data_IF_525398408866
#
_entry.id   IF_525398408866
#
_cell.length_a   1.000
_cell.length_b   1.000
_cell.length_c   1.000
_cell.angle_alpha   90.00
_cell.angle_beta   90.00
_cell.angle_gamma   90.00
#
_symmetry.space_group_name_H-M   'P 1'
#
loop_
_entity.id
_entity.type
_entity.pdbx_description
1 polymer ?
#
# COMPACT_ATOMS: atom_id res chain seq x y z
N UNK A 1 7.05 21.45 -26.50
CA UNK A 1 5.55 22.06 -27.02
C UNK A 1 5.66 23.86 -26.87
N UNK A 2 5.29 24.57 -28.00
CA UNK A 2 5.23 26.02 -27.57
C UNK A 2 3.78 26.08 -26.95
N UNK A 3 4.54 26.83 -25.99
CA UNK A 3 3.07 27.94 -24.94
C UNK A 3 1.92 28.12 -25.63
N UNK A 4 2.78 29.06 -27.15
CA UNK A 4 1.66 29.80 -27.39
C UNK A 4 1.40 29.05 -28.92
N UNK A 5 0.14 28.64 -28.72
CA UNK A 5 -0.12 27.74 -29.88
C UNK A 5 -1.41 28.38 -30.82
N UNK A 6 -1.70 28.79 -32.13
CA UNK A 6 -2.56 29.08 -32.80
C UNK A 6 -4.25 28.64 -32.38
N UNK A 7 -4.76 28.99 -31.91
CA UNK A 7 -6.36 28.23 -31.45
C UNK A 7 -6.20 27.69 -29.92
N UNK A 8 -4.99 26.98 -30.20
CA UNK A 8 -4.83 26.25 -28.55
C UNK A 8 -3.62 26.85 -27.18
N UNK A 9 -3.75 26.31 -26.22
CA UNK A 9 -2.95 26.76 -25.01
C UNK A 9 -2.09 25.70 -24.50
N UNK A 10 -0.76 25.44 -25.05
CA UNK A 10 0.37 24.61 -24.80
C UNK A 10 0.17 23.72 -23.67
N UNK A 11 -0.54 24.93 -22.25
CA UNK A 11 -0.18 24.46 -21.27
C UNK A 11 -1.61 23.30 -20.57
N UNK A 12 -1.97 23.29 -21.62
CA UNK A 12 -3.35 22.12 -21.65
C UNK A 12 -2.44 21.04 -22.27
N UNK A 13 -1.97 20.91 -23.41
CA UNK A 13 -1.59 20.06 -24.20
C UNK A 13 -0.61 19.59 -23.26
N UNK A 14 0.32 19.87 -22.59
CA UNK A 14 1.52 19.84 -21.41
C UNK A 14 0.82 18.82 -20.40
N UNK A 15 -0.35 19.17 -20.07
CA UNK A 15 -1.08 18.22 -18.90
C UNK A 15 -1.55 17.03 -19.63
N UNK A 16 -2.46 17.42 -20.59
CA UNK A 16 -2.95 16.00 -21.41
C UNK A 16 -1.63 14.81 -22.06
N UNK A 17 -0.47 15.33 -22.31
CA UNK A 17 0.61 14.56 -22.57
C UNK A 17 0.74 13.71 -21.40
N UNK A 18 1.27 14.84 -20.17
CA UNK A 18 1.55 13.98 -19.31
C UNK A 18 0.34 13.33 -18.54
N UNK A 19 -0.67 13.05 -18.11
CA UNK A 19 -1.75 12.36 -18.35
C UNK A 19 -1.83 11.29 -19.21
N UNK A 20 -1.75 11.26 -20.28
CA UNK A 20 -2.18 10.44 -21.53
C UNK A 20 -1.10 9.24 -21.84
N UNK A 21 0.55 10.01 -21.61
CA UNK A 21 1.48 9.37 -21.89
C UNK A 21 2.72 9.99 -20.28
N UNK A 22 2.64 9.08 -19.68
CA UNK A 22 3.27 9.29 -18.39
C UNK A 22 5.03 9.17 -19.09
N UNK A 23 5.44 8.57 -19.86
CA UNK A 23 6.72 8.10 -20.34
C UNK A 23 7.33 8.80 -21.46
N UNK A 24 6.60 9.89 -21.56
CA UNK A 24 6.93 10.94 -22.75
C UNK A 24 7.39 12.25 -22.06
N UNK A 25 9.15 12.53 -21.82
CA UNK A 25 8.96 13.62 -21.57
C UNK A 25 8.79 14.79 -22.56
N UNK A 26 8.54 16.05 -21.63
CA UNK A 26 7.92 17.14 -22.56
C UNK A 26 8.54 18.41 -22.50
N UNK A 27 9.37 19.48 -23.39
CA UNK A 27 9.84 20.39 -23.09
C UNK A 27 8.98 21.37 -23.37
N UNK A 28 8.47 22.40 -22.60
CA UNK A 28 8.13 23.41 -22.77
C UNK A 28 8.82 24.41 -23.28
N UNK A 29 8.26 24.94 -24.54
CA UNK A 29 9.04 26.75 -25.09
C UNK A 29 8.28 27.66 -25.31
N UNK A 30 8.63 28.86 -24.92
CA UNK A 30 8.07 29.71 -24.87
C UNK A 30 8.81 31.49 -25.15
N UNK A 31 8.10 32.09 -26.59
CA UNK A 31 8.42 33.52 -26.61
C UNK A 31 8.87 34.84 -26.11
N UNK A 32 8.55 34.56 -24.22
CA UNK A 32 8.40 35.18 -23.20
C UNK A 32 8.77 34.67 -21.96
N UNK A 33 9.64 35.20 -21.47
CA UNK A 33 10.19 34.95 -20.26
C UNK A 33 9.48 35.35 -19.00
N UNK A 34 8.21 34.03 -18.25
CA UNK A 34 7.55 34.63 -17.42
C UNK A 34 8.16 33.60 -16.32
N UNK A 35 8.65 34.01 -15.12
CA UNK A 35 8.44 33.09 -14.03
C UNK A 35 7.43 32.06 -14.04
N UNK A 36 5.82 32.88 -13.90
CA UNK A 36 4.61 31.96 -13.46
C UNK A 36 4.88 31.41 -14.56
N UNK A 37 4.69 31.46 -15.98
CA UNK A 37 4.55 30.47 -16.77
C UNK A 37 5.81 29.21 -16.59
N UNK A 38 6.49 29.14 -16.11
CA UNK A 38 7.78 28.33 -16.15
C UNK A 38 7.64 27.26 -14.70
N UNK A 39 6.96 28.25 -13.96
CA UNK A 39 6.08 26.92 -12.77
C UNK A 39 5.39 26.53 -13.50
N UNK A 40 4.02 27.30 -13.97
CA UNK A 40 2.80 26.24 -14.50
C UNK A 40 2.98 25.52 -15.42
N UNK A 41 4.30 25.15 -16.16
CA UNK A 41 4.40 24.54 -16.86
C UNK A 41 5.27 22.73 -16.67
N UNK A 42 5.82 23.30 -15.62
CA UNK A 42 6.64 22.55 -14.82
C UNK A 42 5.70 21.86 -13.61
N UNK A 43 4.73 22.72 -12.94
CA UNK A 43 3.59 21.68 -12.26
C UNK A 43 2.70 21.02 -12.74
N UNK A 44 2.77 21.26 -13.86
CA UNK A 44 1.79 20.60 -15.22
C UNK A 44 2.54 19.24 -15.86
N UNK A 45 3.43 19.19 -15.69
CA UNK A 45 3.88 17.66 -16.24
C UNK A 45 5.28 17.87 -17.05
N UNK A 46 5.55 19.15 -17.79
CA UNK A 46 7.00 19.40 -18.39
C UNK A 46 8.17 19.15 -17.45
N UNK A 47 9.12 18.47 -18.17
CA UNK A 47 10.60 18.09 -17.67
C UNK A 47 11.29 19.49 -18.11
N UNK A 48 10.99 20.53 -18.68
CA UNK A 48 12.55 21.08 -18.76
C UNK A 48 11.47 22.75 -19.48
N UNK A 49 11.82 23.72 -19.32
CA UNK A 49 11.02 24.92 -19.75
C UNK A 49 12.62 25.83 -20.67
N UNK A 50 12.15 26.01 -21.86
CA UNK A 50 13.01 27.03 -22.67
C UNK A 50 12.45 28.05 -23.26
N UNK A 51 13.62 29.10 -23.52
CA UNK A 51 13.02 30.45 -23.35
C UNK A 51 13.30 30.60 -25.00
N UNK A 52 13.03 31.42 -25.99
CA UNK A 52 13.19 31.74 -27.57
C UNK A 52 13.52 33.01 -27.24
N UNK A 53 14.87 33.73 -27.70
CA UNK A 53 15.65 32.69 -28.96
C UNK A 53 16.47 32.19 -28.32
N UNK A 54 17.04 30.95 -29.18
CA UNK A 54 18.16 30.16 -28.48
C UNK A 54 19.37 30.40 -28.22
N UNK A 55 19.64 30.81 -27.18
CA UNK A 55 21.11 31.74 -27.81
C UNK A 55 22.21 30.81 -27.31
N UNK A 56 22.18 29.81 -27.08
CA UNK A 56 23.38 28.75 -26.78
C UNK A 56 22.68 27.47 -26.71
N UNK A 57 22.93 26.85 -28.19
CA UNK A 57 22.60 25.26 -28.51
C UNK A 57 22.73 24.41 -27.93
N UNK A 58 24.27 24.59 -27.13
CA UNK A 58 24.96 23.62 -26.72
C UNK A 58 24.49 22.90 -24.82
N UNK A 59 24.22 24.18 -24.79
CA UNK A 59 22.85 23.89 -23.32
C UNK A 59 21.62 23.02 -23.36
N UNK A 60 21.36 23.54 -24.76
CA UNK A 60 20.07 22.65 -25.01
C UNK A 60 20.27 21.43 -25.08
N UNK A 61 21.08 21.33 -25.77
CA UNK A 61 21.56 19.16 -26.15
C UNK A 61 22.07 18.66 -24.82
N UNK A 62 22.64 19.46 -23.83
CA UNK A 62 23.22 19.33 -22.34
C UNK A 62 21.39 18.77 -21.63
N UNK A 63 20.17 20.11 -22.24
CA UNK A 63 19.21 19.38 -20.84
C UNK A 63 18.62 18.07 -21.59
N UNK A 64 18.56 17.89 -22.89
CA UNK A 64 17.85 17.19 -23.42
C UNK A 64 18.31 16.11 -23.36
N UNK A 65 19.84 15.58 -23.07
CA UNK A 65 20.88 14.72 -23.06
C UNK A 65 20.53 13.85 -21.55
N UNK A 66 20.27 15.11 -20.45
CA UNK A 66 19.70 14.87 -19.19
C UNK A 66 18.61 14.54 -18.69
N UNK A 67 17.77 14.62 -19.97
CA UNK A 67 16.28 14.48 -19.77
C UNK A 67 16.22 12.90 -20.37
N UNK A 68 16.64 12.65 -21.31
CA UNK A 68 16.53 11.22 -22.14
C UNK A 68 17.42 10.19 -21.03
N UNK A 69 18.69 10.61 -20.21
CA UNK A 69 19.46 9.89 -19.38
C UNK A 69 18.65 9.54 -18.24
N UNK A 70 18.17 10.44 -17.84
CA UNK A 70 16.75 10.36 -16.88
C UNK A 70 15.43 9.19 -17.34
N UNK A 71 15.06 9.52 -18.35
CA UNK A 71 14.23 8.89 -18.87
C UNK A 71 14.79 6.76 -19.51
N UNK A 72 15.63 7.21 -19.42
CA UNK A 72 16.49 5.97 -19.63
C UNK A 72 16.85 5.09 -18.59
N UNK A 73 17.00 5.83 -17.71
CA UNK A 73 16.91 5.49 -15.95
C UNK A 73 15.83 4.62 -15.24
N UNK A 74 14.58 5.52 -15.50
CA UNK A 74 14.13 4.71 -14.95
C UNK A 74 13.29 3.85 -16.18
N UNK A 75 13.04 4.02 -17.00
CA UNK A 75 12.74 2.65 -18.54
C UNK A 75 13.72 1.06 -17.62
N UNK A 76 14.84 1.62 -17.76
CA UNK A 76 15.58 0.44 -17.16
C UNK A 76 15.32 -0.06 -15.42
N UNK A 77 15.32 0.80 -14.91
CA UNK A 77 14.53 0.41 -13.55
C UNK A 77 13.39 -0.20 -13.30
N UNK A 78 12.60 0.04 -14.26
CA UNK A 78 11.29 -0.68 -14.64
C UNK A 78 11.76 -2.13 -15.54
N UNK A 79 12.53 -1.96 -16.07
CA UNK A 79 12.50 -3.47 -17.28
C UNK A 79 13.33 -4.38 -15.69
N UNK A 80 14.45 -3.95 -14.94
CA UNK A 80 15.33 -4.62 -14.00
C UNK A 80 13.87 -5.04 -12.67
N UNK A 81 13.04 -4.72 -12.80
CA UNK A 81 12.10 -5.19 -12.08
C UNK A 81 11.18 -5.45 -12.28
N UNK A 82 10.53 -5.60 -13.73
CA UNK A 82 9.96 -6.51 -14.64
C UNK A 82 10.90 -8.23 -14.49
N UNK A 83 12.44 -7.86 -14.78
CA UNK A 83 13.06 -8.81 -14.84
C UNK A 83 12.91 -9.89 -13.37
N UNK A 84 13.01 -8.86 -12.35
CA UNK A 84 12.81 -9.41 -11.09
C UNK A 84 11.41 -10.29 -10.86
N UNK A 85 10.28 -9.67 -11.07
CA UNK A 85 9.13 -10.56 -10.85
C UNK A 85 8.83 -11.48 -11.86
N UNK A 86 9.54 -11.41 -13.20
CA UNK A 86 9.04 -13.01 -13.81
C UNK A 86 10.04 -14.08 -13.56
N UNK A 87 11.32 -13.60 -12.74
CA UNK A 87 12.39 -14.99 -12.36
C UNK A 87 11.63 -15.51 -10.80
N UNK A 88 10.75 -14.41 -10.21
CA UNK A 88 10.00 -15.02 -9.57
C UNK A 88 8.71 -15.74 -9.60
N UNK A 89 8.45 -17.08 -9.39
CA UNK A 89 7.27 -17.47 -9.73
C UNK A 89 6.38 -17.43 -8.86
N UNK A 90 5.17 -16.37 -8.98
CA UNK A 90 4.68 -15.46 -8.12
C UNK A 90 3.30 -15.06 -8.66
N UNK A 91 1.72 -15.48 -8.38
CA UNK A 91 0.79 -14.54 -8.71
C UNK A 91 0.22 -14.08 -7.41
N UNK A 92 1.58 -13.73 -6.75
CA UNK A 92 0.75 -12.50 -5.62
C UNK A 92 0.54 -11.14 -5.48
N UNK A 93 0.13 -10.68 -5.17
CA UNK A 93 0.16 -8.78 -5.42
C UNK A 93 1.43 -8.64 -4.21
N UNK A 94 2.46 -7.99 -4.81
CA UNK A 94 3.75 -7.62 -3.96
C UNK A 94 3.85 -6.09 -4.76
N UNK A 95 4.16 -5.20 -3.72
CA UNK A 95 4.27 -4.08 -4.11
C UNK A 95 6.16 -4.04 -4.86
N UNK A 96 6.50 -2.87 -5.10
CA UNK A 96 7.25 -2.30 -6.22
C UNK A 96 8.23 -1.16 -5.52
N UNK A 97 8.35 -1.19 -4.30
CA UNK A 97 9.12 -0.08 -3.17
C UNK A 97 10.98 -0.92 -2.83
N UNK A 98 11.85 0.03 -3.09
CA UNK A 98 13.35 -0.44 -2.98
C UNK A 98 13.48 -1.26 -2.11
N UNK A 99 12.60 -0.85 -0.88
CA UNK A 99 12.63 -1.79 0.42
C UNK A 99 12.55 -3.79 0.05
N UNK A 100 10.97 -3.70 -0.70
CA UNK A 100 10.48 -4.93 -1.36
C UNK A 100 11.34 -5.40 -2.34
N UNK A 101 11.56 -4.60 -3.50
CA UNK A 101 12.44 -5.47 -4.39
C UNK A 101 13.80 -5.98 -3.50
N UNK A 102 14.53 -4.89 -2.47
CA UNK A 102 15.85 -5.93 -1.90
C UNK A 102 15.02 -7.15 -1.20
N UNK A 103 14.28 -7.25 -1.00
CA UNK A 103 13.80 -8.64 0.21
C UNK A 103 13.63 -9.61 -1.22
N UNK A 104 12.97 -9.11 -2.18
CA UNK A 104 12.69 -10.02 -3.29
C UNK A 104 14.08 -10.73 -3.37
N UNK A 105 15.14 -9.80 -3.77
CA UNK A 105 16.23 -10.10 -4.04
C UNK A 105 17.17 -11.45 -2.69
N UNK A 106 16.95 -11.17 -1.77
CA UNK A 106 17.30 -11.83 -0.80
C UNK A 106 16.38 -13.21 -0.92
N UNK A 107 14.88 -13.11 -0.90
CA UNK A 107 14.10 -14.36 -0.97
C UNK A 107 14.46 -15.53 -2.45
N UNK A 108 15.07 -14.96 -3.63
CA UNK A 108 15.66 -15.85 -4.49
C UNK A 108 16.79 -16.21 -4.20
N UNK A 109 17.86 -15.60 -3.39
CA UNK A 109 19.11 -16.33 -2.42
C UNK A 109 18.74 -17.48 -1.52
N UNK A 110 18.14 -16.99 -0.54
CA UNK A 110 17.69 -17.70 0.33
C UNK A 110 16.94 -18.98 0.01
N UNK A 111 16.23 -18.87 -0.89
CA UNK A 111 14.73 -19.75 -1.56
C UNK A 111 15.49 -21.45 -1.98
N UNK A 112 16.82 -20.79 -2.53
CA UNK A 112 17.94 -22.13 -3.21
C UNK A 112 18.41 -22.66 -2.07
N UNK A 113 18.41 -22.41 -0.91
CA UNK A 113 19.37 -23.15 0.45
C UNK A 113 18.27 -23.32 1.24
N UNK A 114 17.90 -24.68 1.42
CA UNK A 114 17.47 -25.88 2.54
C UNK A 114 18.07 -25.02 4.22
N UNK A 115 17.85 -24.07 3.85
CA UNK A 115 17.91 -23.54 5.80
C UNK A 115 17.07 -22.78 5.98
N UNK A 116 16.72 -22.35 7.84
CA UNK A 116 15.86 -22.26 8.16
C UNK A 116 15.79 -20.56 7.83
N UNK A 117 14.77 -19.81 7.89
CA UNK A 117 14.55 -18.55 7.88
C UNK A 117 13.26 -18.17 8.86
N UNK A 118 13.71 -17.36 9.24
CA UNK A 118 12.97 -16.05 10.24
C UNK A 118 12.35 -14.87 9.35
N UNK A 119 11.22 -15.09 9.31
CA UNK A 119 10.43 -13.51 8.85
C UNK A 119 9.86 -12.55 10.27
N UNK A 120 10.27 -11.93 9.77
CA UNK A 120 9.84 -10.40 11.44
C UNK A 120 8.84 -9.42 10.95
N UNK A 121 8.05 -8.70 11.12
CA UNK A 121 7.13 -7.58 10.33
C UNK A 121 6.09 -7.19 11.63
N UNK A 122 5.32 -6.17 11.40
CA UNK A 122 3.88 -5.99 11.77
C UNK A 122 3.00 -7.22 11.82
N UNK A 123 1.83 -6.86 12.26
CA UNK A 123 0.47 -7.81 11.56
C UNK A 123 0.43 -7.20 10.48
N UNK A 124 0.18 -7.99 9.57
CA UNK A 124 -0.52 -7.78 8.06
C UNK A 124 -0.01 -7.31 7.06
N UNK A 125 1.50 -7.16 7.49
CA UNK A 125 2.37 -6.36 5.93
C UNK A 125 2.77 -7.82 5.13
N UNK A 126 2.29 -9.09 5.28
CA UNK A 126 2.13 -10.07 4.44
C UNK A 126 3.24 -11.12 4.26
N UNK A 127 3.41 -11.15 5.54
CA UNK A 127 4.67 -12.85 6.29
C UNK A 127 4.52 -13.98 5.75
N UNK A 128 3.50 -14.89 5.31
CA UNK A 128 2.46 -15.77 4.99
C UNK A 128 2.93 -15.37 3.44
N UNK A 129 3.02 -14.10 2.91
CA UNK A 129 2.80 -14.41 1.60
C UNK A 129 4.68 -14.65 1.18
N UNK A 130 5.52 -13.80 1.75
CA UNK A 130 6.75 -14.12 1.52
C UNK A 130 7.10 -15.21 2.26
N UNK A 131 6.65 -16.34 2.95
CA UNK A 131 6.69 -17.51 3.47
C UNK A 131 6.52 -18.54 1.90
N UNK A 132 5.26 -18.36 1.07
CA UNK A 132 5.21 -19.01 0.10
C UNK A 132 6.27 -18.65 -1.32
N UNK A 133 6.82 -17.08 -1.04
CA UNK A 133 7.56 -16.98 -1.83
C UNK A 133 8.74 -17.69 -1.83
N UNK A 134 9.59 -18.08 -0.55
CA UNK A 134 10.48 -18.78 -0.18
C UNK A 134 10.15 -20.13 -0.72
N UNK A 135 8.96 -20.61 -0.52
CA UNK A 135 8.70 -21.96 -0.99
C UNK A 135 8.43 -22.29 -2.32
N UNK A 136 7.78 -21.75 -3.06
CA UNK A 136 7.50 -21.54 -4.29
C UNK A 136 8.91 -21.24 -5.64
N UNK A 137 9.72 -20.65 -5.01
CA UNK A 137 11.21 -20.46 -5.43
C UNK A 137 12.09 -21.37 -4.95
N UNK A 138 11.89 -22.60 -4.07
CA UNK A 138 12.70 -23.38 -3.56
C UNK A 138 13.25 -24.45 -4.47
N UNK A 139 14.23 -25.67 -3.80
CA UNK A 139 14.33 -26.93 -4.68
C UNK A 139 12.95 -27.65 -4.10
N UNK A 140 12.06 -27.15 -2.98
CA UNK A 140 11.32 -28.49 -2.66
C UNK A 140 9.37 -27.41 -3.11
N UNK A 141 9.80 -26.15 -4.12
CA UNK A 141 8.66 -26.39 -5.03
C UNK A 141 7.00 -27.06 -5.09
N UNK A 142 7.82 -28.06 -5.90
CA UNK A 142 6.92 -28.86 -6.01
C UNK A 142 6.20 -30.14 -4.76
N UNK A 143 7.12 -30.08 -3.53
CA UNK A 143 6.29 -30.41 -2.55
C UNK A 143 5.39 -30.23 -1.66
N UNK A 144 5.18 -30.56 -0.71
CA UNK A 144 4.31 -29.97 0.25
C UNK A 144 4.63 -29.01 1.06
N UNK A 145 3.58 -27.22 0.91
CA UNK A 145 3.99 -26.17 1.92
C UNK A 145 2.48 -26.34 3.14
N UNK A 146 3.22 -26.44 4.02
CA UNK A 146 1.81 -26.99 4.85
C UNK A 146 2.57 -25.31 6.34
N UNK A 147 0.89 -24.90 6.49
CA UNK A 147 1.17 -23.55 7.39
C UNK A 147 0.21 -23.76 8.31
N UNK A 148 0.78 -22.74 9.53
CA UNK A 148 0.20 -22.84 10.76
C UNK A 148 0.34 -21.64 11.32
N UNK A 149 -1.15 -21.51 12.12
CA UNK A 149 -0.99 -20.34 13.01
C UNK A 149 -0.52 -20.41 14.39
N UNK A 150 0.41 -20.41 14.94
CA UNK A 150 0.86 -20.76 16.59
C UNK A 150 -0.25 -20.25 18.15
N UNK A 151 -0.62 -18.93 17.00
CA UNK A 151 -1.85 -18.19 18.19
C UNK A 151 -3.14 -18.16 18.42
N UNK A 152 -3.22 -18.99 17.39
CA UNK A 152 -4.62 -18.88 16.94
C UNK A 152 -5.43 -20.64 17.99
N UNK A 153 -4.59 -21.32 18.47
CA UNK A 153 -4.46 -22.33 19.03
C UNK A 153 -3.94 -22.68 20.46
N UNK A 154 -4.90 -23.66 21.03
CA UNK A 154 -4.77 -23.77 22.93
C UNK A 154 -3.09 -25.42 22.75
N UNK A 155 -2.33 -24.57 23.50
CA UNK A 155 -1.21 -25.55 23.40
C UNK A 155 -1.26 -27.38 23.31
N UNK A 156 -2.40 -27.97 23.50
CA UNK A 156 -2.93 -29.33 23.23
C UNK A 156 -3.15 -29.44 21.99
N UNK A 157 -4.19 -28.29 21.54
CA UNK A 157 -4.50 -28.23 19.93
C UNK A 157 -2.88 -28.25 19.30
N UNK A 158 -2.52 -27.00 19.38
CA UNK A 158 -1.17 -27.35 18.73
C UNK A 158 -0.23 -27.93 18.27
N UNK A 159 0.13 -28.89 19.65
CA UNK A 159 1.14 -29.97 19.47
C UNK A 159 0.31 -31.09 18.78
N UNK A 160 -0.91 -31.64 18.75
CA UNK A 160 -1.54 -32.37 18.36
C UNK A 160 -1.48 -32.30 16.89
N UNK A 161 -1.53 -30.68 15.96
CA UNK A 161 -1.53 -30.64 14.67
C UNK A 161 -0.13 -30.94 14.46
N UNK A 162 0.92 -30.27 14.97
CA UNK A 162 2.29 -30.43 14.24
C UNK A 162 2.59 -31.79 14.36
N UNK A 163 2.86 -32.60 16.18
CA UNK A 163 3.54 -33.51 16.25
C UNK A 163 2.59 -34.86 15.96
N UNK A 164 1.24 -35.09 15.32
CA UNK A 164 0.24 -35.47 15.64
C UNK A 164 0.09 -36.58 17.31
N UNK A 165 -1.13 -37.22 17.08
CA UNK A 165 -1.67 -37.66 18.40
C UNK A 165 -1.80 -39.47 18.22
N UNK A 166 -1.64 -39.80 19.25
CA UNK A 166 -2.72 -41.53 19.69
C UNK A 166 -3.71 -41.33 20.17
N UNK A 167 -4.35 -41.97 19.37
CA UNK A 167 -5.88 -42.56 20.47
C UNK A 167 -5.77 -42.69 21.98
N UNK A 168 -6.99 -41.82 22.57
CA UNK A 168 -6.74 -41.86 23.92
C UNK A 168 -5.64 -41.11 24.46
N UNK A 169 -4.56 -40.17 23.80
CA UNK A 169 -3.71 -39.08 24.14
C UNK A 169 -4.13 -38.49 25.03
N UNK A 170 -5.76 -37.77 24.81
CA UNK A 170 -6.21 -36.94 25.93
C UNK A 170 -7.81 -36.75 25.88
N UNK A 171 -8.68 -36.19 26.01
CA UNK A 171 -10.09 -36.50 26.27
C UNK A 171 -10.65 -36.24 25.08
N UNK A 172 -10.31 -36.02 24.19
CA UNK A 172 -10.97 -35.69 22.90
C UNK A 172 -10.12 -36.80 21.33
N UNK A 173 -9.17 -37.31 21.71
CA UNK A 173 -8.54 -37.86 21.08
C UNK A 173 -8.91 -39.45 20.63
N UNK A 174 -10.36 -39.24 20.06
CA UNK A 174 -10.66 -40.59 19.65
C UNK A 174 -10.52 -41.74 18.54
N UNK A 175 -9.39 -40.82 18.29
CA UNK A 175 -8.65 -41.55 16.42
C UNK A 175 -6.78 -41.15 16.81
N UNK A 176 -6.38 -41.72 15.89
CA UNK A 176 -5.37 -41.34 16.14
C UNK A 176 -5.08 -40.08 14.77
N UNK A 177 -4.11 -39.40 14.65
CA UNK A 177 -3.94 -38.01 13.78
C UNK A 177 -2.27 -38.39 13.26
N UNK A 178 -2.66 -38.07 12.30
CA UNK A 178 -1.18 -37.38 11.42
C UNK A 178 -1.11 -36.43 11.48
N UNK A 179 0.75 -35.83 12.38
CA UNK A 179 0.56 -34.42 12.22
C UNK A 179 1.25 -33.85 11.45
N UNK A 180 1.65 -32.43 11.15
CA UNK A 180 2.02 -31.56 10.12
C UNK A 180 3.39 -31.50 10.13
N UNK A 181 4.30 -32.16 10.89
CA UNK A 181 5.87 -32.83 10.62
C UNK A 181 5.81 -34.16 10.04
N UNK A 182 4.68 -34.79 9.79
CA UNK A 182 5.10 -35.92 8.79
C UNK A 182 3.72 -35.60 7.67
N UNK A 183 3.45 -34.73 7.85
CA UNK A 183 2.51 -34.28 6.20
C UNK A 183 3.38 -33.22 5.38
N UNK A 184 4.30 -32.66 5.88
CA UNK A 184 5.00 -31.86 5.60
C UNK A 184 6.40 -32.16 5.21
N UNK A 185 6.55 -33.70 5.27
CA UNK A 185 7.69 -34.38 5.14
C UNK A 185 8.32 -34.40 3.56
N UNK A 186 9.46 -34.20 3.38
CA UNK A 186 10.10 -33.09 2.50
C UNK A 186 9.49 -32.30 1.35
N UNK A 187 9.02 -31.53 1.98
CA UNK A 187 8.59 -29.98 1.96
C UNK A 187 8.98 -29.02 3.00
N UNK A 188 8.03 -28.46 2.97
CA UNK A 188 7.87 -26.61 4.27
C UNK A 188 6.98 -26.60 4.97
N UNK A 189 7.58 -26.49 6.00
CA UNK A 189 6.73 -26.06 7.04
C UNK A 189 6.53 -24.72 7.31
N UNK A 190 5.56 -23.96 7.56
CA UNK A 190 5.45 -22.36 7.91
C UNK A 190 4.78 -21.90 9.13
N UNK A 191 5.55 -21.85 10.43
CA UNK A 191 5.18 -21.52 11.59
C UNK A 191 4.44 -20.11 11.43
N UNK A 192 4.03 -19.53 11.69
CA UNK A 192 3.49 -18.50 12.19
C UNK A 192 2.92 -17.73 13.34
N UNK A 193 3.43 -16.79 13.95
CA UNK A 193 2.84 -16.25 15.09
C UNK A 193 4.43 -17.22 16.16
N UNK A 194 4.97 -17.43 16.02
CA UNK A 194 5.66 -18.61 16.80
C UNK A 194 6.06 -17.72 18.31
N UNK A 195 6.17 -17.06 17.93
CA UNK A 195 6.61 -16.24 19.68
C UNK A 195 5.08 -16.10 20.47
N UNK A 196 4.21 -16.95 19.95
CA UNK A 196 2.85 -17.30 21.26
C UNK A 196 2.73 -18.39 21.70
N UNK A 197 4.00 -19.24 21.47
CA UNK A 197 4.27 -20.73 21.92
C UNK A 197 4.41 -20.90 23.27
N UNK A 198 3.99 -22.07 24.12
CA UNK A 198 4.47 -21.69 24.92
C UNK A 198 5.89 -21.96 25.47
N UNK A 199 6.85 -22.40 26.32
CA UNK A 199 8.02 -22.79 26.74
C UNK A 199 8.22 -24.45 26.64
N UNK A 200 6.99 -24.79 26.86
CA UNK A 200 7.31 -26.43 26.95
C UNK A 200 7.06 -26.80 25.31
N UNK A 201 6.45 -26.27 24.71
CA UNK A 201 5.96 -26.25 23.41
C UNK A 201 7.99 -26.15 22.28
N UNK A 202 8.23 -24.97 22.75
CA UNK A 202 9.37 -24.73 22.20
C UNK A 202 10.51 -25.73 22.51
N UNK A 203 10.76 -25.96 22.95
CA UNK A 203 11.53 -27.46 23.93
C UNK A 203 11.40 -28.46 22.70
N UNK A 204 9.98 -28.99 22.49
CA UNK A 204 9.65 -30.05 21.74
C UNK A 204 10.02 -29.52 20.47
N UNK A 205 9.79 -28.01 19.63
CA UNK A 205 10.34 -27.89 18.26
C UNK A 205 11.90 -27.68 18.33
N UNK A 206 12.46 -27.48 19.38
CA UNK A 206 14.01 -27.37 19.16
C UNK A 206 14.24 -28.83 19.25
N UNK A 207 14.10 -29.77 19.23
CA UNK A 207 14.86 -30.95 19.29
C UNK A 207 14.19 -31.54 17.97
N UNK A 208 13.16 -31.20 17.41
CA UNK A 208 12.78 -31.19 15.76
C UNK A 208 13.40 -30.28 14.89
N UNK A 209 14.21 -29.36 15.30
CA UNK A 209 14.90 -28.54 14.50
C UNK A 209 16.40 -29.26 14.38
N UNK A 210 16.90 -29.21 15.35
CA UNK A 210 18.31 -30.02 15.91
C UNK A 210 18.60 -31.94 15.06
N UNK A 211 17.15 -32.02 15.41
CA UNK A 211 17.74 -33.48 15.17
C UNK A 211 16.57 -34.36 13.78
N UNK A 212 15.81 -33.52 13.79
CA UNK A 212 15.12 -34.06 12.47
C UNK A 212 13.94 -35.15 13.27
N UNK A 213 14.07 -34.94 14.72
CA UNK A 213 13.52 -35.85 15.59
C UNK A 213 12.10 -35.56 15.99
N UNK A 214 11.25 -36.43 16.28
CA UNK A 214 10.07 -35.81 16.95
C UNK A 214 9.25 -37.11 17.78
N UNK A 215 8.18 -36.78 18.76
CA UNK A 215 7.41 -37.77 19.06
C UNK A 215 5.66 -38.02 19.02
N UNK A 216 5.08 -38.45 18.64
CA UNK A 216 3.41 -38.11 18.43
C UNK A 216 3.01 -37.86 20.22
N UNK A 217 1.84 -37.30 20.53
CA UNK A 217 1.03 -37.12 21.87
C UNK A 217 0.83 -38.00 21.54
N UNK A 218 1.22 -39.03 23.18
CA UNK A 218 0.58 -40.49 23.76
C UNK A 218 1.41 -41.37 23.32
N UNK A 219 2.96 -41.34 22.40
CA UNK A 219 3.67 -42.26 21.71
C UNK A 219 4.69 -41.78 22.39
N UNK A 220 6.04 -43.18 22.73
CA UNK A 220 7.14 -43.23 23.17
C UNK A 220 8.06 -43.59 21.71
N UNK A 221 7.36 -43.61 20.61
CA UNK A 221 8.45 -43.79 19.67
C UNK A 221 8.84 -42.44 18.57
N UNK A 222 9.73 -42.35 18.13
CA UNK A 222 10.79 -41.24 17.74
C UNK A 222 10.28 -41.49 16.23
N UNK A 223 10.08 -40.41 15.52
CA UNK A 223 9.51 -40.43 14.36
C UNK A 223 10.93 -39.13 13.96
N UNK A 224 11.19 -39.79 12.29
CA UNK A 224 12.31 -38.57 11.65
C UNK A 224 11.22 -38.01 10.56
N UNK A 225 11.34 -36.79 10.27
CA UNK A 225 11.23 -35.68 9.51
C UNK A 225 12.39 -35.14 8.77
N UNK A 226 11.99 -34.89 7.27
CA UNK A 226 13.04 -34.36 6.72
C UNK A 226 12.45 -32.94 6.35
N UNK A 227 12.06 -31.58 6.95
CA UNK A 227 11.12 -30.19 6.63
C UNK A 227 12.26 -29.50 7.15
N UNK A 228 11.37 -28.46 6.11
CA UNK A 228 12.46 -27.34 5.41
C UNK A 228 11.45 -26.34 6.41
N UNK A 229 12.12 -25.28 7.59
CA UNK A 229 11.34 -24.31 8.55
C UNK A 229 11.53 -23.17 8.22
N UNK A 230 10.07 -22.21 7.89
CA UNK A 230 10.35 -20.91 7.88
C UNK A 230 9.46 -20.23 8.86
N UNK A 231 9.52 -19.60 9.99
CA UNK A 231 9.01 -19.28 11.08
C UNK A 231 8.74 -17.81 10.82
N UNK A 232 8.12 -17.22 11.40
CA UNK A 232 7.32 -16.08 11.20
C UNK A 232 7.03 -15.17 12.72
N UNK A 233 7.42 -13.73 12.85
CA UNK A 233 6.67 -13.38 14.14
C UNK A 233 6.54 -11.66 14.27
N UNK A 234 5.57 -10.94 14.61
CA UNK A 234 5.56 -9.53 14.62
C UNK A 234 5.69 -9.35 15.72
N UNK A 235 5.82 -9.69 16.96
CA UNK A 235 7.10 -9.02 17.98
C UNK A 235 8.32 -9.00 17.93
N UNK A 236 8.97 -8.40 18.63
CA UNK A 236 10.31 -8.57 19.02
C UNK A 236 10.94 -9.63 19.59
N UNK A 237 11.40 -10.64 19.19
CA UNK A 237 11.85 -12.38 19.51
C UNK A 237 13.24 -11.71 20.22
N UNK A 238 13.88 -10.63 20.38
CA UNK A 238 14.91 -10.67 21.33
C UNK A 238 14.35 -9.69 22.62
N UNK A 239 13.25 -8.96 22.58
CA UNK A 239 12.42 -8.65 23.73
C UNK A 239 11.96 -9.88 24.51
N UNK A 240 11.13 -10.57 23.86
CA UNK A 240 10.56 -11.92 24.15
C UNK A 240 11.81 -13.10 24.87
N UNK A 241 12.69 -12.99 24.48
CA UNK A 241 13.90 -13.82 24.98
C UNK A 241 14.54 -13.37 26.38
N UNK A 242 14.33 -12.03 26.45
CA UNK A 242 14.65 -10.82 27.61
C UNK A 242 13.86 -11.07 28.61
N UNK A 243 12.57 -10.99 28.57
CA UNK A 243 11.61 -11.16 29.24
C UNK A 243 11.26 -12.70 29.68
N UNK A 244 11.74 -13.70 29.16
CA UNK A 244 11.84 -15.26 29.63
C UNK A 244 10.43 -16.08 28.94
N UNK A 245 10.02 -15.36 28.04
CA UNK A 245 8.76 -15.53 27.68
C UNK A 245 9.04 -16.71 26.12
N UNK A 246 10.48 -16.08 25.31
CA UNK A 246 11.01 -16.70 24.46
C UNK A 246 12.20 -17.81 24.83
N UNK A 247 12.74 -18.81 24.33
CA UNK A 247 14.21 -19.48 24.59
C UNK A 247 14.73 -19.37 23.93
N UNK A 248 16.38 -18.38 24.49
CA UNK A 248 17.52 -18.19 23.88
C UNK A 248 17.82 -19.48 22.96
N UNK A 249 18.33 -20.43 23.30
CA UNK A 249 18.60 -21.40 22.01
C UNK A 249 18.02 -21.88 21.19
N UNK A 250 16.31 -21.74 21.13
CA UNK A 250 15.17 -22.04 19.83
C UNK A 250 15.53 -20.61 19.35
N UNK A 251 15.86 -19.33 19.88
CA UNK A 251 16.43 -17.92 18.74
C UNK A 251 17.33 -17.99 18.02
N UNK A 252 18.32 -18.57 18.33
CA UNK A 252 19.34 -19.08 18.43
C UNK A 252 19.55 -19.95 16.61
N UNK A 253 18.41 -21.11 16.88
CA UNK A 253 18.42 -21.57 15.96
C UNK A 253 17.60 -21.51 14.84
N UNK A 254 16.33 -20.54 14.71
CA UNK A 254 15.78 -20.14 13.92
C UNK A 254 16.43 -18.86 13.59
N UNK A 255 17.13 -18.10 13.72
CA UNK A 255 17.74 -16.76 13.75
C UNK A 255 18.67 -17.28 12.43
N UNK A 256 19.12 -17.87 11.59
CA UNK A 256 20.17 -17.94 10.91
C UNK A 256 19.52 -17.17 9.57
N UNK A 257 18.44 -16.88 9.06
CA UNK A 257 18.48 -16.00 8.18
C UNK A 257 17.17 -14.80 8.55
N UNK A 258 17.28 -13.98 8.77
CA UNK A 258 15.94 -12.81 8.81
C UNK A 258 16.22 -12.11 8.02
N UNK A 259 14.83 -12.05 7.74
CA UNK A 259 13.76 -11.53 6.75
C UNK A 259 12.91 -10.36 7.16
N UNK A 260 13.04 -8.85 7.44
CA UNK A 260 12.43 -8.35 8.05
C UNK A 260 11.51 -7.56 7.59
N UNK A 261 10.07 -7.14 7.04
CA UNK A 261 9.46 -6.93 6.12
C UNK A 261 8.61 -5.06 6.64
N UNK A 262 9.19 -4.08 6.18
CA UNK A 262 8.65 -2.94 7.03
C UNK A 262 7.12 -2.47 6.79
N UNK A 263 6.84 -1.98 7.35
CA UNK A 263 5.56 -1.16 7.91
C UNK A 263 4.71 -1.05 6.50
N UNK A 264 3.31 -1.14 5.96
CA UNK A 264 3.44 -0.24 5.08
C UNK A 264 3.64 0.96 4.61
N UNK A 265 3.35 2.10 6.25
CA UNK A 265 3.87 3.43 6.21
C UNK A 265 5.13 4.26 6.14
N UNK A 266 6.05 2.78 5.57
CA UNK A 266 7.22 2.76 4.90
C UNK A 266 7.01 2.45 4.03
N UNK A 267 6.86 2.04 3.05
CA UNK A 267 6.37 1.99 1.50
C UNK A 267 5.32 2.61 0.94
N UNK A 268 5.05 3.57 1.02
CA UNK A 268 4.56 4.16 0.39
C UNK A 268 3.87 4.21 -1.07
N UNK A 269 5.04 4.16 -1.81
CA UNK A 269 5.00 3.56 -3.59
C UNK A 269 4.09 2.82 -3.45
N UNK A 270 3.93 1.29 -2.64
CA UNK A 270 3.29 0.46 -2.75
C UNK A 270 1.96 0.62 -2.46
N UNK A 271 1.59 2.00 -2.20
CA UNK A 271 0.14 1.84 -1.70
C UNK A 271 -0.37 1.35 -2.91
N UNK A 272 -0.17 3.08 -3.54
CA UNK A 272 -0.61 2.93 -5.05
C UNK A 272 -1.22 1.46 -5.59
N UNK A 273 -0.06 0.92 -6.15
CA UNK A 273 -0.42 -0.54 -6.86
C UNK A 273 -0.79 -1.71 -6.16
N UNK A 274 -1.05 -1.32 -4.41
CA UNK A 274 -1.35 -2.71 -4.00
C UNK A 274 -3.57 -1.64 -4.18
N UNK A 275 -3.60 -1.12 -4.08
CA UNK A 275 -4.82 -0.57 -3.76
C UNK A 275 -5.66 -0.74 -5.38
N UNK A 276 -4.95 -0.33 -5.95
CA UNK A 276 -5.25 -0.74 -7.51
C UNK A 276 -5.54 -2.59 -8.20
N UNK A 277 -4.50 -2.89 -7.67
CA UNK A 277 -4.89 -4.65 -7.61
C UNK A 277 -5.37 -4.77 -7.16
N UNK A 278 -5.89 -4.87 -5.42
CA UNK A 278 -7.47 -5.20 -4.69
C UNK A 278 -8.33 -4.36 -5.60
N UNK A 279 -8.55 -3.11 -6.21
CA UNK A 279 -9.40 -3.02 -7.01
C UNK A 279 -9.90 -3.69 -7.47
N UNK A 280 -9.01 -4.24 -8.95
CA UNK A 280 -9.62 -5.25 -9.99
C UNK A 280 -9.81 -6.47 -9.24
N UNK A 281 -8.92 -7.49 -8.48
CA UNK A 281 -9.68 -8.17 -7.79
C UNK A 281 -10.92 -8.25 -7.02
N UNK A 282 -11.28 -7.62 -6.43
CA UNK A 282 -12.50 -7.22 -6.23
C UNK A 282 -13.40 -6.28 -6.92
N UNK A 283 -13.19 -5.87 -8.28
CA UNK A 283 -14.09 -5.69 -9.44
C UNK A 283 -14.56 -7.02 -9.78
N UNK A 284 -13.34 -8.09 -9.80
CA UNK A 284 -13.72 -9.15 -10.25
C UNK A 284 -14.91 -10.47 -9.90
N UNK A 285 -14.20 -10.11 -8.69
CA UNK A 285 -15.17 -10.83 -7.36
C UNK A 285 -16.17 -10.70 -7.34
N UNK A 286 -16.98 -9.25 -6.92
CA UNK A 286 -18.60 -8.85 -7.36
C UNK A 286 -19.05 -8.84 -8.17
N UNK A 287 -18.52 -9.00 -9.86
CA UNK A 287 -18.68 -8.62 -10.79
C UNK A 287 -19.25 -7.47 -11.50
N UNK A 288 -18.38 -6.17 -11.12
CA UNK A 288 -18.42 -4.84 -10.74
C UNK A 288 -18.21 -4.29 -12.23
N UNK A 289 -18.31 -3.39 -12.73
CA UNK A 289 -17.56 -2.67 -14.40
C UNK A 289 -16.29 -2.42 -13.53
N UNK A 290 -14.84 -1.48 -13.89
CA UNK A 290 -13.87 -1.39 -13.67
C UNK A 290 -14.39 -0.13 -12.77
N UNK A 291 -13.44 0.22 -11.70
CA UNK A 291 -13.79 1.34 -11.08
C UNK A 291 -12.34 1.77 -11.17
N UNK A 292 -11.73 2.75 -11.04
CA UNK A 292 -11.11 3.97 -10.81
C UNK A 292 -11.07 4.21 -9.54
N UNK A 293 -9.67 4.52 -8.79
CA UNK A 293 -9.37 5.67 -7.82
C UNK A 293 -9.28 6.63 -7.89
N UNK A 294 -10.38 7.56 -7.22
CA UNK A 294 -9.96 9.44 -7.57
C UNK A 294 -8.68 9.79 -6.48
N UNK A 295 -8.13 10.58 -7.26
CA UNK A 295 -7.14 11.62 -6.80
C UNK A 295 -7.35 11.70 -4.74
N UNK A 296 -8.39 12.35 -4.95
CA UNK A 296 -8.46 12.34 -3.18
C UNK A 296 -8.46 10.91 -2.17
N UNK A 297 -9.31 10.09 -2.73
CA UNK A 297 -8.85 8.38 -2.62
C UNK A 297 -7.38 8.69 -2.34
N UNK A 298 -6.79 8.41 -3.28
CA UNK A 298 -5.53 8.17 -3.42
C UNK A 298 -4.54 8.88 -2.16
N UNK A 299 -4.94 10.32 -2.44
CA UNK A 299 -3.89 11.29 -1.71
C UNK A 299 -4.14 10.77 0.12
N UNK A 300 -5.86 10.33 0.38
CA UNK A 300 -6.05 9.69 1.71
C UNK A 300 -5.23 8.40 1.82
N UNK A 301 -5.09 7.54 1.33
CA UNK A 301 -4.39 6.32 1.75
C UNK A 301 -2.94 6.37 1.65
N UNK A 302 -2.56 7.26 1.29
CA UNK A 302 -1.29 7.02 1.27
C UNK A 302 -0.88 8.45 2.47
N UNK A 303 -1.58 9.15 3.02
CA UNK A 303 -1.31 9.97 4.45
C UNK A 303 -2.12 9.13 5.53
N UNK A 304 -2.44 7.89 5.37
CA UNK A 304 -3.19 6.77 6.81
C UNK A 304 -1.99 6.05 6.94
N UNK A 305 -2.02 5.93 7.97
CA UNK A 305 -0.95 4.86 8.62
C UNK A 305 -0.73 3.62 8.96
N UNK A 306 -1.95 2.94 8.27
CA UNK A 306 -2.23 1.94 8.03
C UNK A 306 -1.35 0.55 9.45
N UNK A 307 -2.08 0.92 10.91
CA UNK A 307 -1.73 0.05 11.38
C UNK A 307 -2.36 -1.75 11.01
N UNK A 308 -2.94 -1.65 10.28
CA UNK A 308 -2.88 -3.13 9.96
C UNK A 308 -2.62 -3.32 9.00
N UNK A 309 -1.44 -2.55 8.36
CA UNK A 309 -0.98 -3.05 6.90
C UNK A 309 -2.03 -2.99 6.11
N UNK A 310 -1.08 -3.84 4.72
CA UNK A 310 -2.50 -4.74 3.64
C UNK A 310 -3.53 -5.34 3.78
N UNK A 311 -3.48 -5.80 5.14
CA UNK A 311 -4.84 -6.48 5.44
C UNK A 311 -5.86 -5.52 5.60
N UNK A 312 -5.36 -4.54 6.56
CA UNK A 312 -6.27 -3.14 6.42
C UNK A 312 -6.89 -2.33 4.99
N UNK A 313 -5.35 -2.39 4.29
CA UNK A 313 -5.35 -1.64 2.90
C UNK A 313 -6.63 -2.28 1.97
N UNK A 314 -6.61 -3.81 2.25
CA UNK A 314 -7.54 -4.99 1.71
C UNK A 314 -8.46 -4.38 1.73
N UNK A 315 -9.24 -4.63 3.19
CA UNK A 315 -10.03 -4.60 3.46
C UNK A 315 -10.73 -3.26 3.38
N UNK A 316 -10.30 -2.01 3.34
CA UNK A 316 -10.23 -0.90 3.10
C UNK A 316 -11.05 -0.74 1.23
N UNK A 317 -10.44 -1.33 0.71
CA UNK A 317 -10.49 -1.58 -0.70
C UNK A 317 -11.32 -1.99 -0.79
N UNK A 318 -11.55 -3.30 -0.48
CA UNK A 318 -12.83 -4.25 -0.49
C UNK A 318 -14.39 -3.57 -0.17
N UNK A 319 -13.95 -2.87 1.13
CA UNK A 319 -15.17 -1.49 1.44
C UNK A 319 -15.73 -0.84 0.48
N UNK A 320 -14.92 -0.34 0.09
CA UNK A 320 -14.85 0.62 -1.34
C UNK A 320 -15.92 0.83 -1.94
N UNK A 321 -14.59 -1.09 -3.06
CA UNK A 321 -15.69 -1.36 -3.81
C UNK A 321 -16.89 -1.99 -4.07
N UNK A 322 -17.12 -1.98 -3.06
CA UNK A 322 -18.92 -2.99 -2.33
C UNK A 322 -19.59 -1.63 -2.12
N UNK A 323 -19.32 -0.78 -2.13
CA UNK A 323 -19.74 0.34 -1.76
C UNK A 323 -20.16 1.37 -3.21
N UNK A 324 -19.10 2.04 -3.59
CA UNK A 324 -18.41 2.66 -5.14
C UNK A 324 -20.14 2.63 -6.02
N UNK A 325 -20.85 3.08 -6.07
CA UNK A 325 -22.36 3.59 -7.01
C UNK A 325 -22.13 3.88 -8.47
N UNK A 326 -20.58 4.30 -8.59
CA UNK A 326 -20.59 4.85 -9.66
C UNK A 326 -18.93 4.40 -10.38
N UNK A 327 -18.70 4.47 -11.18
CA UNK A 327 -17.47 4.52 -12.24
C UNK A 327 -15.98 4.78 -11.32
N UNK A 328 -16.02 5.31 -10.29
CA UNK A 328 -14.83 5.86 -9.78
C UNK A 328 -14.90 5.84 -8.18
N UNK A 329 -14.17 5.51 -7.28
CA UNK A 329 -14.07 5.48 -6.27
C UNK A 329 -14.16 6.47 -5.43
N UNK A 330 -15.49 7.13 -4.68
CA UNK A 330 -15.28 8.44 -3.82
C UNK A 330 -14.68 8.92 -2.20
N UNK A 331 -14.38 9.70 -1.59
CA UNK A 331 -13.75 9.64 -0.42
C UNK A 331 -15.11 8.99 0.65
N UNK A 332 -16.33 8.89 0.13
CA UNK A 332 -17.57 8.29 0.66
C UNK A 332 -17.63 7.04 0.93
N UNK A 333 -16.83 6.58 0.19
CA UNK A 333 -17.00 5.17 -0.22
C UNK A 333 -15.93 4.33 0.49
N UNK A 334 -14.98 4.79 1.07
CA UNK A 334 -13.71 4.77 2.17
C UNK A 334 -14.69 4.44 3.36
N UNK A 335 -13.77 3.15 4.41
CA UNK A 335 -14.52 3.34 5.62
C UNK A 335 -14.14 4.52 6.58
N UNK A 336 -14.86 4.71 7.29
CA UNK A 336 -15.20 6.22 8.30
C UNK A 336 -13.48 6.15 8.76
N UNK A 337 -13.04 5.14 9.58
CA UNK A 337 -11.53 5.49 10.45
C UNK A 337 -10.46 5.77 9.19
N UNK A 338 -10.84 5.90 8.07
CA UNK A 338 -9.73 6.72 6.76
C UNK A 338 -10.20 7.26 6.70
N UNK A 339 -11.39 7.71 6.32
CA UNK A 339 -12.38 9.31 6.13
C UNK A 339 -11.57 10.52 7.28
N UNK A 340 -11.65 10.03 8.64
CA UNK A 340 -11.49 10.66 9.96
C UNK A 340 -10.08 10.99 10.04
N UNK A 341 -9.26 10.13 9.41
CA UNK A 341 -8.08 10.48 9.95
C UNK A 341 -7.14 11.73 8.77
N UNK A 342 -7.69 11.47 7.94
CA UNK A 342 -6.87 12.91 7.38
C UNK A 342 -7.89 14.24 7.35
N UNK A 343 -8.56 14.15 8.62
CA UNK A 343 -8.75 15.91 9.16
C UNK A 343 -8.50 15.81 10.98
N UNK A 344 -7.82 14.60 11.67
CA UNK A 344 -7.10 15.23 12.61
C UNK A 344 -5.69 15.91 12.42
N UNK A 345 -4.96 16.10 11.60
CA UNK A 345 -4.08 16.84 11.79
C UNK A 345 -4.90 18.71 11.33
N UNK A 346 -5.64 18.58 10.82
CA UNK A 346 -6.31 19.67 10.92
C UNK A 346 -6.76 20.12 11.79
N UNK A 347 -7.40 19.50 12.61
CA UNK A 347 -8.21 19.32 13.86
C UNK A 347 -7.44 19.45 14.88
N UNK A 348 -5.95 19.62 15.09
CA UNK A 348 -5.28 19.62 15.95
C UNK A 348 -4.17 21.51 16.50
N UNK A 349 -4.80 22.02 15.27
CA UNK A 349 -4.67 23.86 14.88
C UNK A 349 -6.34 24.37 15.44
N UNK A 350 -6.99 23.64 16.27
CA UNK A 350 -8.29 24.29 16.14
C UNK A 350 -8.84 23.65 17.46
N UNK A 351 -8.26 24.45 18.68
CA UNK A 351 -9.27 24.36 20.10
C UNK A 351 -10.95 23.51 20.33
N UNK A 352 -10.38 22.83 20.90
CA UNK A 352 -11.73 22.60 22.15
C UNK A 352 -12.71 21.42 21.95
N UNK A 353 -12.03 20.58 21.86
CA UNK A 353 -13.22 19.17 21.18
C UNK A 353 -14.31 19.15 22.14
N UNK A 354 -15.77 20.06 22.25
CA UNK A 354 -16.82 19.54 22.89
C UNK A 354 -17.84 19.19 21.73
N UNK A 355 -17.68 18.48 20.56
CA UNK A 355 -18.74 18.57 19.65
C UNK A 355 -18.86 16.90 19.23
N UNK A 356 -20.10 16.59 19.02
CA UNK A 356 -20.68 15.42 18.81
C UNK A 356 -19.74 15.31 16.84
N UNK A 357 -19.39 14.06 16.72
CA UNK A 357 -18.69 13.76 15.69
C UNK A 357 -19.63 14.17 14.13
N UNK A 358 -20.88 14.31 14.36
CA UNK A 358 -22.05 14.93 13.69
C UNK A 358 -21.61 15.99 12.91
N UNK A 359 -21.95 17.03 14.10
CA UNK A 359 -21.59 18.67 13.95
C UNK A 359 -20.09 18.88 13.74
N UNK A 360 -18.86 18.20 13.98
CA UNK A 360 -17.85 18.27 13.49
C UNK A 360 -17.58 17.84 12.21
N UNK A 361 -18.16 16.93 11.56
CA UNK A 361 -18.40 16.47 10.06
C UNK A 361 -18.82 17.21 9.22
N UNK A 362 -20.19 18.29 9.55
CA UNK A 362 -20.78 19.48 9.26
C UNK A 362 -20.20 20.77 9.18
N UNK A 363 -19.36 21.17 10.11
CA UNK A 363 -18.65 22.10 10.54
C UNK A 363 -17.18 22.39 9.47
N UNK A 364 -16.91 20.79 8.92
CA UNK A 364 -15.38 21.01 8.43
C UNK A 364 -16.33 20.61 7.16
N UNK A 365 -16.98 20.08 6.91
CA UNK A 365 -17.88 20.03 4.99
C UNK A 365 -17.99 21.77 4.85
N UNK A 366 -18.41 22.02 5.75
CA UNK A 366 -19.01 23.60 5.78
C UNK A 366 -17.60 24.71 5.23
N UNK A 367 -16.96 24.73 6.28
CA UNK A 367 -15.62 25.66 6.07
C UNK A 367 -14.72 24.84 4.34
N UNK A 368 -14.60 23.55 4.34
CA UNK A 368 -14.01 23.31 2.86
C UNK A 368 -14.81 23.66 1.51
N UNK A 369 -16.27 24.10 2.13
CA UNK A 369 -16.65 24.00 0.59
C UNK A 369 -16.80 25.53 0.49
N UNK A 370 -17.06 26.37 1.72
CA UNK A 370 -16.74 28.06 1.26
C UNK A 370 -15.18 28.10 1.33
N UNK A 371 -14.52 27.81 0.89
CA UNK A 371 -12.85 27.80 0.75
C UNK A 371 -12.63 27.64 -0.52
N UNK A 372 -13.50 26.34 -1.19
CA UNK A 372 -13.22 26.25 -2.18
C UNK A 372 -14.53 26.64 -3.18
N UNK A 373 -15.31 27.46 -2.68
CA UNK A 373 -16.26 28.71 -3.14
C UNK A 373 -14.91 30.01 -3.51
N UNK A 374 -14.65 30.08 -2.53
CA UNK A 374 -13.80 31.60 -2.01
C UNK A 374 -12.42 31.27 -3.22
N UNK A 375 -12.11 30.58 -3.46
CA UNK A 375 -11.14 29.98 -4.60
C UNK A 375 -11.61 30.27 -6.07
N UNK A 376 -12.48 29.55 -5.92
CA UNK A 376 -13.62 29.60 -7.48
C UNK A 376 -13.97 31.21 -7.52
N UNK A 377 -13.81 31.88 -7.07
CA UNK A 377 -14.64 32.88 -7.11
C UNK A 377 -16.10 32.62 -7.11
N UNK A 378 -16.88 32.02 -6.93
CA UNK A 378 -18.62 31.59 -6.42
C UNK A 378 -18.58 31.26 -7.93
N UNK A 379 -17.68 30.79 -9.00
CA UNK A 379 -17.79 29.69 -9.84
C UNK A 379 -17.85 28.18 -9.37
N UNK A 380 -19.52 27.83 -9.45
CA UNK A 380 -19.72 26.41 -9.46
C UNK A 380 -19.00 25.53 -10.24
N UNK A 381 -18.88 25.65 -11.30
CA UNK A 381 -18.37 24.62 -12.70
C UNK A 381 -16.73 24.40 -12.39
N UNK A 382 -15.85 26.40 -11.87
CA UNK A 382 -14.95 25.65 -11.43
C UNK A 382 -14.38 24.94 -9.92
N UNK A 383 -15.58 25.35 -9.41
CA UNK A 383 -15.26 24.70 -7.73
C UNK A 383 -15.99 22.96 -8.24
N UNK A 384 -16.84 22.53 -8.88
CA UNK A 384 -17.56 20.90 -9.02
C UNK A 384 -16.00 20.38 -9.89
N UNK A 385 -15.30 21.54 -10.66
CA UNK A 385 -13.91 20.77 -11.46
C UNK A 385 -12.65 20.34 -10.05
N UNK A 386 -12.56 21.34 -8.98
CA UNK A 386 -11.72 21.41 -8.48
C UNK A 386 -12.09 20.06 -7.20
N UNK A 387 -13.29 20.22 -6.31
CA UNK A 387 -14.25 19.44 -5.51
C UNK A 387 -13.90 17.47 -6.35
N UNK A 388 -14.12 17.66 -7.75
CA UNK A 388 -13.86 16.20 -8.49
C UNK A 388 -15.67 15.98 -8.50
N UNK A 389 -16.61 16.99 -7.83
CA UNK A 389 -17.75 16.60 -7.63
C UNK A 389 -18.85 17.01 -9.14
N UNK A 390 -20.19 16.53 -9.72
CA UNK A 390 -20.67 17.53 -10.50
C UNK A 390 -21.43 18.61 -10.14
N UNK A 391 -21.66 19.35 -10.58
CA UNK A 391 -22.15 20.64 -10.45
C UNK A 391 -23.62 20.36 -9.74
N UNK A 392 -24.66 19.77 -10.21
CA UNK A 392 -25.84 19.57 -9.28
C UNK A 392 -25.71 18.76 -7.90
N UNK A 393 -24.40 18.01 -7.90
CA UNK A 393 -23.96 17.57 -6.17
C UNK A 393 -23.42 18.53 -5.49
N UNK A 394 -22.56 19.44 -5.99
CA UNK A 394 -22.12 20.40 -5.39
C UNK A 394 -23.04 21.75 -4.96
N UNK A 395 -24.46 21.96 -5.73
CA UNK A 395 -25.54 22.75 -5.41
C UNK A 395 -26.01 22.10 -4.38
N UNK A 396 -25.98 20.70 -3.97
CA UNK A 396 -27.05 20.02 -3.25
C UNK A 396 -26.40 20.29 -1.89
N UNK A 397 -24.94 19.98 -1.93
CA UNK A 397 -24.33 19.92 -0.71
C UNK A 397 -24.39 21.65 -0.59
N UNK A 398 -23.89 22.43 -1.23
CA UNK A 398 -23.63 23.67 -0.40
C UNK A 398 -25.00 23.87 0.29
N UNK A 399 -26.47 23.64 -0.19
CA UNK A 399 -27.99 23.89 -0.22
C UNK A 399 -28.14 23.06 1.28
N UNK A 400 -27.72 21.87 1.56
CA UNK A 400 -27.51 20.98 2.74
C UNK A 400 -27.14 21.68 3.91
N UNK A 401 -25.70 21.86 3.51
CA UNK A 401 -25.19 22.99 4.54
C UNK A 401 -25.11 24.32 4.31
N UNK A 402 -26.44 24.92 4.57
CA UNK A 402 -26.64 26.10 4.33
C UNK A 402 -24.96 27.41 3.69
N UNK A 403 -24.53 27.05 2.80
CA UNK A 403 -24.15 27.92 2.30
C UNK A 403 -24.24 28.55 0.84
N UNK A 404 -24.55 30.00 1.30
CA UNK A 404 -25.00 31.09 0.08
C UNK A 404 -23.97 31.22 -0.67
N UNK A 405 -23.88 30.31 -1.97
CA UNK A 405 -22.66 30.42 -2.86
C UNK A 405 -22.28 32.03 -3.63
N UNK A 406 -23.27 32.78 -3.65
CA UNK A 406 -23.73 34.13 -4.53
C UNK A 406 -23.06 34.59 -3.52
N UNK A 407 -22.38 34.65 -2.19
CA UNK A 407 -21.81 35.54 -1.43
C UNK A 407 -20.44 35.32 -1.54
N UNK A 408 -20.07 34.39 -2.51
CA UNK A 408 -18.57 34.74 -2.88
C UNK A 408 -18.48 35.16 -4.71
N UNK A 409 -19.51 35.34 -4.90
CA UNK A 409 -18.85 36.21 -6.21
C UNK A 409 -18.33 37.39 -6.46
N UNK A 410 -17.51 37.51 -6.63
CA UNK A 410 -17.07 39.21 -7.18
C UNK A 410 -17.92 40.15 -8.09
N UNK A 411 -18.83 40.73 -7.13
CA UNK A 411 -19.61 41.78 -7.46
C UNK A 411 -19.03 42.85 -8.95
N UNK A 412 -19.53 42.33 -10.09
CA UNK A 412 -19.40 42.91 -11.39
C UNK A 412 -19.97 43.90 -11.44
N UNK A 413 -20.05 44.85 -10.32
CA UNK A 413 -21.20 46.13 -10.01
C UNK A 413 -19.84 47.07 -9.65
N UNK A 414 -18.74 47.35 -9.91
CA UNK A 414 -18.07 48.82 -9.77
C UNK A 414 -16.73 49.58 -11.49
N UNK A 415 -17.18 49.17 -12.42
CA UNK A 415 -17.14 49.75 -13.72
C UNK A 415 -17.88 50.47 -14.16
N UNK A 416 -19.08 50.81 -14.28
CA UNK A 416 -19.95 51.82 -15.04
C UNK A 416 -20.25 52.90 -14.26
N UNK A 417 -19.61 53.60 -12.84
CA UNK A 417 -19.92 55.12 -12.36
C UNK A 417 -18.77 55.85 -12.83
N UNK A 418 -17.39 55.42 -13.60
CA UNK A 418 -16.48 56.35 -13.74
C UNK A 418 -16.83 56.67 -15.03
N UNK A 419 -17.78 56.56 -15.84
CA UNK A 419 -17.72 57.18 -17.45
C UNK A 419 -18.63 58.06 -17.28
N UNK A 420 -19.64 58.74 -16.34
CA UNK A 420 -20.28 60.22 -16.65
C UNK A 420 -19.90 61.14 -15.68
N UNK A 421 -18.76 61.55 -15.82
CA UNK A 421 -17.76 62.64 -15.23
C UNK A 421 -16.73 63.42 -15.93
N UNK A 422 -17.31 63.90 -17.13
CA UNK A 422 -16.60 64.29 -18.00
C UNK A 422 -17.05 64.87 -19.35
N UNK A 423 -17.92 65.62 -19.37
CA UNK A 423 -18.74 66.95 -20.29
C UNK A 423 -18.62 68.09 -19.87
#
# INVERSE_FOLDING_TARGET
VDLVLPGENGLDLIKDIAQSYPFTAVIAISGQASIETAVSAMKLGASEYLVKPFRNLDLINIQVEKILQTQWLIAENQRLNAMIHKDIETNLIIGNSLAIQSLLQKVKKIAKLDTLALITGETGVGKSVFAELIHSNSLRKNQKFVSVNCGSLTETLLESLLFGHKRGSFTDAFRDKVGYFQEANGGTLFLDEITETTLSFQVKLLKVLEGGVFRQVGSDHDMRTDVRIIAATNKDIQECVANGTFREDLYYRLNVIKLHIPPLRERKDDIKVLASAFTQEFCAKYKKSELKISPGVLSMLLNYDWKGNIRELRNAIEHAVILAEHKVIQPDDLPENIFGSADVNAFSEMGDGSGDWHSAKQEFSRRYFQQLLAQSEGNLSLASKIAGLTRDNLYKKCEQLGIDYNKYRKNKMNNEEDKVGQQ
#
